data_IF_591903650125
#
_entry.id   IF_591903650125
#
_cell.length_a   1.000
_cell.length_b   1.000
_cell.length_c   1.000
_cell.angle_alpha   90.00
_cell.angle_beta   90.00
_cell.angle_gamma   90.00
#
_symmetry.space_group_name_H-M   'P 1'
#
loop_
_entity.id
_entity.type
_entity.pdbx_description
1 polymer ?
#
# COMPACT_ATOMS: atom_id res chain seq x y z
N UNK A 1 30.54 13.87 -19.67
CA UNK A 1 29.15 14.18 -19.58
C UNK A 1 28.64 13.01 -20.49
N UNK A 2 28.92 13.03 -21.77
CA UNK A 2 28.34 11.69 -22.44
C UNK A 2 28.87 10.17 -21.96
N UNK A 3 30.05 10.26 -21.33
CA UNK A 3 30.90 8.65 -21.19
C UNK A 3 30.27 8.27 -19.77
N UNK A 4 29.57 9.29 -18.74
CA UNK A 4 29.30 9.28 -17.32
C UNK A 4 27.94 8.51 -17.34
N UNK A 5 27.25 9.38 -18.02
CA UNK A 5 25.32 8.94 -18.97
C UNK A 5 25.83 7.02 -19.46
N UNK A 6 26.54 7.09 -20.41
CA UNK A 6 26.77 5.80 -21.33
C UNK A 6 26.74 4.47 -19.81
N UNK A 7 28.14 5.22 -19.05
CA UNK A 7 28.58 4.24 -18.19
C UNK A 7 26.67 3.48 -16.79
N UNK A 8 26.16 4.96 -16.75
CA UNK A 8 24.98 4.53 -15.87
C UNK A 8 24.29 3.74 -16.46
N UNK A 9 23.83 4.00 -17.78
CA UNK A 9 23.02 3.48 -18.27
C UNK A 9 23.36 1.54 -18.69
N UNK A 10 24.82 1.37 -18.68
CA UNK A 10 25.43 0.12 -18.52
C UNK A 10 25.03 -0.57 -17.72
N UNK A 11 25.63 0.09 -16.16
CA UNK A 11 25.02 -0.39 -14.63
C UNK A 11 23.43 -0.51 -14.43
N UNK A 12 23.31 0.35 -14.94
CA UNK A 12 21.35 -0.26 -14.54
C UNK A 12 20.92 -1.42 -15.74
N UNK A 13 21.72 -1.61 -16.75
CA UNK A 13 21.22 -2.83 -17.14
C UNK A 13 22.35 -4.05 -16.57
N UNK A 14 23.14 -3.92 -16.33
CA UNK A 14 23.61 -5.30 -15.64
C UNK A 14 23.90 -5.46 -14.52
N UNK A 15 23.06 -4.62 -13.76
CA UNK A 15 22.05 -4.74 -12.46
C UNK A 15 20.44 -5.40 -12.67
N UNK A 16 19.71 -5.31 -14.08
CA UNK A 16 18.33 -5.80 -13.82
C UNK A 16 18.29 -6.94 -14.30
N UNK A 17 19.56 -8.24 -15.04
CA UNK A 17 19.24 -9.67 -15.28
C UNK A 17 18.61 -10.22 -13.85
N UNK A 18 18.82 -10.34 -12.69
CA UNK A 18 18.72 -10.66 -11.86
C UNK A 18 17.29 -9.99 -10.75
N UNK A 19 16.54 -9.69 -11.29
CA UNK A 19 15.23 -8.65 -11.32
C UNK A 19 13.99 -9.67 -11.48
N UNK A 20 14.13 -11.15 -12.01
CA UNK A 20 12.71 -12.10 -12.17
C UNK A 20 12.27 -12.00 -11.61
N UNK A 21 11.62 -11.42 -10.71
CA UNK A 21 10.54 -11.17 -9.41
C UNK A 21 9.26 -10.87 -9.11
N UNK A 22 8.75 -10.25 -10.43
CA UNK A 22 7.71 -9.35 -10.17
C UNK A 22 6.66 -10.12 -11.54
N UNK A 23 5.46 -10.59 -10.76
CA UNK A 23 4.55 -10.75 -11.34
C UNK A 23 3.95 -9.74 -11.80
N UNK A 24 3.13 -10.02 -13.05
CA UNK A 24 2.11 -8.49 -13.88
C UNK A 24 0.91 -8.03 -12.94
N UNK A 25 0.69 -9.05 -12.13
CA UNK A 25 0.09 -8.68 -11.02
C UNK A 25 0.09 -7.81 -9.94
N UNK A 26 1.77 -7.87 -9.46
CA UNK A 26 2.04 -7.45 -8.09
C UNK A 26 2.70 -6.22 -9.04
N UNK A 27 2.79 -5.72 -10.11
CA UNK A 27 2.80 -4.37 -10.81
C UNK A 27 1.19 -3.76 -10.55
N UNK A 28 0.67 -4.15 -11.27
CA UNK A 28 -0.69 -3.68 -10.94
C UNK A 28 -1.13 -3.32 -9.58
N UNK A 29 -0.88 -4.05 -8.39
CA UNK A 29 -1.45 -4.36 -7.11
C UNK A 29 -0.55 -3.03 -6.32
N UNK A 30 0.55 -2.71 -7.35
CA UNK A 30 1.16 -1.75 -6.48
C UNK A 30 1.20 -0.44 -7.20
N UNK A 31 0.45 -0.56 -8.97
CA UNK A 31 0.25 0.59 -9.68
C UNK A 31 -1.06 1.28 -9.17
N UNK A 32 -1.58 1.00 -8.26
CA UNK A 32 -2.86 1.09 -7.68
C UNK A 32 -2.70 2.26 -6.80
N UNK A 33 -2.93 3.29 -6.86
CA UNK A 33 -3.37 4.62 -5.45
C UNK A 33 -4.21 4.60 -4.96
N UNK A 34 -4.53 3.98 -3.46
CA UNK A 34 -5.44 4.21 -2.99
C UNK A 34 -4.81 5.37 -2.21
N UNK A 35 -5.55 6.56 -2.22
CA UNK A 35 -5.38 7.35 -1.04
C UNK A 35 -6.08 7.38 -0.09
N UNK A 36 -5.65 7.53 1.04
CA UNK A 36 -6.22 7.63 2.24
C UNK A 36 -7.21 9.20 2.62
N UNK A 37 -8.12 8.70 2.73
CA UNK A 37 -9.09 9.95 2.89
C UNK A 37 -9.92 10.33 4.37
N UNK A 38 -10.22 11.42 4.66
CA UNK A 38 -11.38 12.11 5.82
C UNK A 38 -12.57 11.24 5.76
N UNK A 39 -13.07 10.69 6.81
CA UNK A 39 -14.48 10.37 7.01
C UNK A 39 -15.35 10.83 6.11
N UNK A 40 -15.50 12.22 5.97
CA UNK A 40 -16.36 12.76 4.90
C UNK A 40 -16.05 12.37 3.39
N UNK A 41 -14.75 12.42 2.65
CA UNK A 41 -14.45 11.66 1.57
C UNK A 41 -14.73 10.37 1.59
N UNK A 42 -14.66 9.77 2.19
CA UNK A 42 -15.08 8.43 2.32
C UNK A 42 -16.35 8.33 2.65
N UNK A 43 -16.91 8.67 2.98
CA UNK A 43 -18.61 8.88 3.02
C UNK A 43 -18.79 9.14 1.28
N UNK A 44 -18.02 9.73 0.74
CA UNK A 44 -18.85 10.57 -0.69
C UNK A 44 -18.41 9.44 -1.53
N UNK A 45 -17.63 8.35 -1.10
CA UNK A 45 -17.07 6.82 -2.25
C UNK A 45 -16.02 7.13 -2.65
N UNK A 46 -14.91 8.16 -1.77
CA UNK A 46 -13.56 8.44 -2.01
C UNK A 46 -13.95 9.66 -3.14
N UNK A 47 -14.68 10.35 -3.76
CA UNK A 47 -14.84 11.65 -4.82
C UNK A 47 -13.71 13.04 -4.40
N UNK A 48 -12.55 12.48 -3.84
CA UNK A 48 -11.33 13.29 -3.48
C UNK A 48 -10.94 14.08 -4.75
N UNK A 49 -11.01 14.09 -5.82
CA UNK A 49 -11.03 14.81 -6.97
C UNK A 49 -11.59 15.85 -7.34
N UNK A 50 -13.25 15.77 -7.24
CA UNK A 50 -14.06 16.26 -7.92
C UNK A 50 -14.51 17.33 -6.48
N UNK A 51 -14.28 16.94 -5.56
CA UNK A 51 -14.59 18.25 -4.24
C UNK A 51 -13.41 18.45 -3.79
N UNK A 52 -13.28 19.85 -3.31
CA UNK A 52 -12.43 20.21 -2.37
C UNK A 52 -12.76 20.93 -1.22
N UNK A 53 -11.87 21.52 -0.40
CA UNK A 53 -11.70 22.37 1.29
C UNK A 53 -12.14 20.87 1.90
N UNK A 54 -11.07 19.67 1.42
CA UNK A 54 -11.34 18.66 2.87
C UNK A 54 -9.72 18.56 3.17
N UNK A 55 -9.37 17.92 3.83
CA UNK A 55 -8.12 17.11 4.53
C UNK A 55 -7.41 16.29 3.51
N UNK A 56 -7.96 15.45 2.52
CA UNK A 56 -7.64 15.12 1.68
C UNK A 56 -7.51 15.37 0.55
N UNK A 57 -7.74 16.69 0.08
CA UNK A 57 -6.99 17.46 -0.94
C UNK A 57 -5.50 17.34 -1.11
N UNK A 58 -4.63 17.73 0.24
CA UNK A 58 -3.72 17.57 0.66
C UNK A 58 -3.09 16.24 -0.52
N UNK A 59 -3.50 15.09 -0.05
CA UNK A 59 -2.89 14.02 -1.22
C UNK A 59 -3.69 13.46 -2.75
N UNK A 60 -4.80 13.83 -2.51
CA UNK A 60 -5.90 13.42 -4.04
C UNK A 60 -5.89 14.75 -4.52
N UNK A 61 -6.07 15.92 -4.70
CA UNK A 61 -6.32 17.29 -5.54
C UNK A 61 -5.74 18.18 -4.52
N UNK A 62 -4.58 18.93 -4.24
CA UNK A 62 -3.66 19.90 -4.29
C UNK A 62 -4.36 21.44 -4.05
N UNK A 63 -5.19 21.73 -5.58
CA UNK A 63 -6.15 22.53 -6.06
C UNK A 63 -7.39 22.74 -5.02
N UNK A 64 -7.68 21.67 -4.25
CA UNK A 64 -8.70 21.87 -3.61
C UNK A 64 -8.11 22.32 -2.18
N UNK A 65 -7.23 22.64 -1.51
CA UNK A 65 -6.90 23.61 -0.91
C UNK A 65 -7.46 25.04 -1.07
N UNK A 66 -7.68 25.68 -1.69
CA UNK A 66 -7.74 26.71 -2.55
C UNK A 66 -9.18 27.04 -1.52
N UNK A 67 -10.30 26.11 -1.76
CA UNK A 67 -11.06 26.27 -0.82
C UNK A 67 -11.62 26.53 0.36
N UNK A 68 -10.57 25.90 1.06
CA UNK A 68 -10.26 26.48 2.61
C UNK A 68 -10.11 28.35 3.00
N UNK A 69 -10.92 28.15 3.80
CA UNK A 69 -11.38 29.76 4.44
C UNK A 69 -11.27 30.18 5.83
N UNK A 70 -10.48 29.23 6.19
CA UNK A 70 -10.43 28.94 7.59
C UNK A 70 -9.40 27.75 8.04
N UNK A 71 -8.22 27.68 9.22
CA UNK A 71 -7.39 27.17 9.64
C UNK A 71 -8.62 25.65 10.24
N UNK A 72 -8.18 24.76 9.84
CA UNK A 72 -8.69 23.41 10.40
C UNK A 72 -7.92 21.99 10.55
N UNK A 73 -8.12 21.34 11.52
CA UNK A 73 -7.37 20.21 12.52
C UNK A 73 -8.47 19.52 12.05
N UNK A 74 -7.69 18.09 11.71
CA UNK A 74 -8.71 16.90 11.20
C UNK A 74 -8.10 15.53 11.49
N UNK A 75 -8.46 14.51 12.12
CA UNK A 75 -8.30 13.34 12.58
C UNK A 75 -9.44 12.33 12.03
N UNK A 76 -9.03 11.76 11.30
CA UNK A 76 -9.63 10.51 11.04
C UNK A 76 -9.53 8.96 11.49
N UNK A 77 -9.87 8.75 12.58
CA UNK A 77 -10.03 7.18 13.11
C UNK A 77 -10.58 6.74 11.96
N UNK A 78 -9.87 5.28 12.24
CA UNK A 78 -10.37 4.05 11.06
C UNK A 78 -10.34 2.91 12.27
N UNK A 79 -11.77 2.01 12.21
CA UNK A 79 -11.87 0.59 12.28
C UNK A 79 -11.94 -0.38 11.21
N UNK A 80 -11.23 -1.16 10.96
CA UNK A 80 -11.82 -2.11 10.03
C UNK A 80 -11.22 -3.27 10.88
N UNK A 81 -12.45 -4.16 10.25
CA UNK A 81 -12.90 -5.56 10.13
C UNK A 81 -12.85 -6.35 8.71
N UNK A 82 -11.71 -7.73 8.98
CA UNK A 82 -11.69 -8.71 7.73
C UNK A 82 -12.58 -9.75 8.42
N UNK A 83 -13.37 -10.84 7.81
CA UNK A 83 -13.39 -12.06 7.64
C UNK A 83 -13.23 -12.94 6.48
N UNK A 84 -12.36 -13.96 6.53
CA UNK A 84 -11.55 -14.91 5.55
C UNK A 84 -12.54 -16.55 5.73
N UNK A 85 -13.03 -16.99 5.32
CA UNK A 85 -13.33 -18.04 5.27
C UNK A 85 -12.59 -18.87 3.97
N UNK A 86 -11.74 -19.52 4.74
CA UNK A 86 -10.60 -20.47 3.41
C UNK A 86 -11.36 -21.86 3.75
N UNK A 87 -11.47 -22.47 2.49
CA UNK A 87 -11.51 -23.80 2.61
C UNK A 87 -10.32 -24.51 2.18
N UNK A 88 -9.61 -25.51 2.39
CA UNK A 88 -8.41 -26.28 2.33
C UNK A 88 -8.73 -27.74 2.77
N UNK A 89 -8.45 -28.52 1.96
CA UNK A 89 -8.98 -30.72 2.43
C UNK A 89 -10.20 -30.59 2.38
N UNK A 90 -11.44 -29.49 2.30
CA UNK A 90 -12.46 -29.87 2.85
C UNK A 90 -13.07 -29.12 3.58
N UNK A 91 -11.76 -28.96 4.48
CA UNK A 91 -12.13 -28.33 5.86
C UNK A 91 -11.90 -26.46 5.75
N UNK A 92 -13.31 -25.84 6.33
CA UNK A 92 -13.39 -24.64 6.27
C UNK A 92 -13.14 -24.15 7.46
N UNK A 93 -11.77 -23.00 7.38
CA UNK A 93 -11.11 -22.51 8.29
C UNK A 93 -11.70 -20.89 8.37
N UNK A 94 -12.78 -20.35 9.18
CA UNK A 94 -13.05 -19.24 9.59
C UNK A 94 -11.70 -18.31 10.45
N UNK A 95 -11.75 -16.90 9.57
CA UNK A 95 -10.60 -16.08 10.31
C UNK A 95 -11.14 -14.95 10.10
N UNK A 96 -11.13 -13.65 11.61
CA UNK A 96 -11.69 -12.77 11.98
C UNK A 96 -10.69 -12.10 12.43
N UNK A 97 -10.36 -10.69 11.86
CA UNK A 97 -9.38 -9.88 12.36
C UNK A 97 -10.02 -8.32 12.04
N UNK A 98 -9.68 -7.84 13.66
CA UNK A 98 -10.32 -6.11 13.89
C UNK A 98 -9.23 -5.52 14.24
N UNK A 99 -9.05 -4.63 13.65
CA UNK A 99 -8.21 -3.49 13.10
C UNK A 99 -8.61 -1.98 13.77
N UNK A 100 -7.78 -1.41 14.69
CA UNK A 100 -8.01 0.37 15.17
C UNK A 100 -6.77 0.73 14.45
N UNK A 101 -7.07 1.52 13.85
CA UNK A 101 -5.98 2.69 13.31
C UNK A 101 -6.13 3.96 12.44
N UNK A 102 -4.91 5.05 12.37
CA UNK A 102 -5.60 5.98 11.90
C UNK A 102 -5.78 6.53 10.72
N UNK A 103 -6.84 6.51 10.12
CA UNK A 103 -6.37 6.80 8.07
C UNK A 103 -6.00 7.70 8.17
N UNK A 104 -6.42 9.08 8.93
CA UNK A 104 -6.18 10.51 8.29
C UNK A 104 -5.57 11.59 9.18
N UNK A 105 -4.48 11.70 9.85
CA UNK A 105 -4.16 13.22 10.48
C UNK A 105 -4.10 14.14 9.68
N UNK A 106 -4.10 15.39 9.74
CA UNK A 106 -3.57 17.08 9.14
C UNK A 106 -4.16 18.30 10.15
N UNK A 107 -3.31 19.10 9.74
CA UNK A 107 -3.71 20.65 9.76
C UNK A 107 -3.58 21.47 8.50
N UNK A 108 -4.49 22.35 8.00
CA UNK A 108 -4.71 23.23 7.26
C UNK A 108 -4.44 24.46 8.08
N UNK A 109 -3.41 25.38 7.44
CA UNK A 109 -3.44 26.78 8.00
C UNK A 109 -3.66 27.72 7.01
N UNK A 110 -4.55 28.45 6.91
CA UNK A 110 -5.48 29.96 6.10
C UNK A 110 -4.97 31.22 6.80
N UNK A 111 -4.09 31.69 5.87
CA UNK A 111 -3.65 33.15 5.86
C UNK A 111 -4.27 33.94 5.19
N UNK A 112 -5.43 35.07 5.52
CA UNK A 112 -5.65 35.68 4.61
C UNK A 112 -4.44 37.13 4.38
N UNK A 113 -4.41 37.87 3.29
CA UNK A 113 -3.93 39.05 2.88
C UNK A 113 -4.40 40.19 3.41
N UNK A 114 -3.83 40.90 4.18
CA UNK A 114 -4.02 42.38 4.80
C UNK A 114 -3.71 43.04 3.99
N UNK A 115 -4.85 44.01 3.32
CA UNK A 115 -4.17 44.85 2.82
C UNK A 115 -4.54 46.11 3.44
N UNK A 116 -4.06 47.21 2.42
CA UNK A 116 -4.21 49.12 3.04
C UNK A 116 -5.33 49.37 2.62
N UNK A 117 -5.94 50.04 3.57
CA UNK A 117 -7.14 50.59 3.50
C UNK A 117 -7.07 51.50 2.63
N UNK A 118 -8.73 51.21 1.76
CA UNK A 118 -8.79 51.57 0.27
C UNK A 118 -8.29 50.95 -0.68
N UNK A 119 -7.81 49.54 -0.90
CA UNK A 119 -7.63 48.75 -1.84
C UNK A 119 -8.85 47.44 -1.47
N UNK A 120 -8.90 47.28 -2.96
CA UNK A 120 -9.86 45.91 -3.13
C UNK A 120 -9.07 44.49 -2.70
N UNK A 121 -9.91 44.39 -1.78
CA UNK A 121 -9.74 42.45 -1.31
C UNK A 121 -9.82 41.95 -2.19
N UNK A 122 -10.36 42.10 -3.35
CA UNK A 122 -10.34 40.64 -4.46
C UNK A 122 -9.52 40.77 -5.23
N UNK A 123 -8.86 41.69 -5.61
CA UNK A 123 -7.90 41.55 -6.52
C UNK A 123 -6.21 41.59 -6.09
N UNK A 124 -5.72 40.39 -6.71
CA UNK A 124 -3.94 40.17 -6.27
C UNK A 124 -4.08 38.78 -5.35
N UNK A 125 -3.17 38.87 -4.99
CA UNK A 125 -3.39 37.00 -3.61
C UNK A 125 -4.28 37.63 -2.97
N UNK A 126 -5.23 37.07 -2.50
CA UNK A 126 -6.08 37.01 -1.50
C UNK A 126 -5.94 36.48 -0.03
N UNK A 127 -5.35 35.46 -0.16
CA UNK A 127 -4.94 34.44 0.78
C UNK A 127 -3.69 33.57 0.75
N UNK A 128 -3.14 32.86 1.40
CA UNK A 128 -2.05 31.60 1.57
C UNK A 128 -2.71 30.91 2.32
N UNK A 129 -2.95 29.46 1.86
CA UNK A 129 -3.07 27.86 2.40
C UNK A 129 -1.60 26.81 2.71
N UNK A 130 -1.65 26.96 3.82
CA UNK A 130 -0.28 25.81 3.89
C UNK A 130 -1.02 24.73 4.42
N UNK A 131 -0.44 23.68 3.87
CA UNK A 131 -1.71 22.28 4.62
C UNK A 131 -0.06 21.23 5.20
N UNK A 132 -0.29 20.21 6.27
CA UNK A 132 0.36 18.89 6.34
C UNK A 132 0.08 18.54 6.94
N UNK A 133 0.06 16.54 6.53
CA UNK A 133 -0.85 16.14 6.87
C UNK A 133 0.03 14.60 6.42
N UNK A 134 -0.68 13.60 7.32
CA UNK A 134 -0.49 11.66 7.45
C UNK A 134 -1.67 11.30 6.56
N UNK A 135 -1.34 10.55 5.28
CA UNK A 135 -2.50 9.79 4.70
C UNK A 135 -1.96 8.23 4.87
N UNK A 136 -3.21 7.22 5.59
CA UNK A 136 -3.03 6.04 5.25
C UNK A 136 -3.44 5.53 3.77
N UNK A 137 -2.70 5.10 2.86
CA UNK A 137 -3.05 4.81 1.36
C UNK A 137 -3.34 3.36 1.41
N UNK A 138 -2.84 2.49 1.98
CA UNK A 138 -2.68 0.57 1.74
C UNK A 138 -2.75 0.58 2.87
N UNK A 139 -3.76 -0.64 3.19
CA UNK A 139 -3.58 -1.25 4.45
C UNK A 139 -3.45 -2.90 4.21
N UNK A 140 -2.79 -4.02 4.23
CA UNK A 140 -2.00 -5.09 4.21
C UNK A 140 -2.62 -6.02 5.86
N UNK A 141 -2.90 -5.86 6.24
CA UNK A 141 -3.29 -6.70 7.89
C UNK A 141 -4.31 -8.12 7.57
N UNK A 142 -4.45 -8.21 5.76
CA UNK A 142 -5.36 -9.38 5.85
C UNK A 142 -4.48 -10.52 5.99
N UNK A 143 -5.66 -11.36 7.04
CA UNK A 143 -5.09 -12.81 7.85
C UNK A 143 -5.43 -13.98 7.38
N UNK A 144 -5.03 -14.74 6.78
CA UNK A 144 -5.39 -16.15 6.08
C UNK A 144 -5.13 -17.11 6.43
N UNK A 145 -6.09 -17.80 7.44
CA UNK A 145 -5.29 -18.68 8.52
C UNK A 145 -6.59 -20.08 6.97
N UNK A 146 -5.74 -21.26 7.36
CA UNK A 146 -6.27 -22.70 6.54
C UNK A 146 -5.91 -23.53 7.35
N UNK A 147 -6.57 -24.32 7.19
CA UNK A 147 -6.17 -25.95 8.31
C UNK A 147 -6.68 -26.68 7.34
N UNK A 148 -5.92 -28.57 7.81
CA UNK A 148 -6.55 -29.49 6.74
C UNK A 148 -6.16 -30.50 6.96
N UNK A 149 -6.55 -31.51 7.05
CA UNK A 149 -5.89 -33.35 7.02
C UNK A 149 -5.73 -33.67 5.60
N UNK A 150 -4.46 -34.25 5.19
CA UNK A 150 -4.72 -35.20 4.09
C UNK A 150 -4.23 -36.51 4.13
N UNK A 151 -5.65 -36.86 4.25
CA UNK A 151 -5.57 -38.47 3.98
C UNK A 151 -5.15 -39.11 2.45
N UNK A 152 -4.83 -38.74 1.53
CA UNK A 152 -4.52 -39.32 0.49
C UNK A 152 -2.97 -39.13 0.28
N UNK A 153 -2.39 -38.90 0.66
CA UNK A 153 -1.00 -38.43 0.28
C UNK A 153 -0.08 -38.16 1.92
N UNK A 154 1.34 -38.92 2.29
CA UNK A 154 2.32 -38.07 3.21
C UNK A 154 3.45 -38.04 2.43
N UNK A 155 4.46 -37.16 3.67
CA UNK A 155 5.77 -37.12 3.16
C UNK A 155 6.40 -38.24 3.55
N UNK A 156 6.31 -39.18 3.42
CA UNK A 156 6.67 -40.36 3.09
C UNK A 156 6.44 -40.95 1.60
N UNK A 157 5.13 -40.50 0.97
CA UNK A 157 4.80 -41.05 -0.37
C UNK A 157 6.49 -40.07 -1.55
N UNK A 158 6.14 -38.75 -0.67
CA UNK A 158 7.04 -37.62 -1.43
C UNK A 158 8.22 -38.22 -1.73
N UNK A 159 8.83 -38.67 -0.53
CA UNK A 159 10.20 -39.03 -0.16
C UNK A 159 10.41 -40.76 -0.91
N UNK A 160 9.26 -41.55 -1.03
CA UNK A 160 9.39 -42.75 -1.72
C UNK A 160 9.89 -42.06 -3.54
N UNK A 161 8.69 -41.58 -3.95
CA UNK A 161 8.67 -40.87 -4.90
C UNK A 161 9.86 -40.04 -5.77
N UNK A 162 10.45 -39.75 -4.77
CA UNK A 162 11.97 -38.93 -5.21
C UNK A 162 13.35 -40.03 -4.64
N UNK A 163 12.72 -41.26 -4.26
CA UNK A 163 14.06 -42.04 -4.05
C UNK A 163 14.90 -42.57 -5.02
N UNK A 164 16.21 -42.28 -4.94
CA UNK A 164 16.89 -42.50 -6.01
C UNK A 164 17.00 -42.09 -7.54
N UNK A 165 16.28 -40.93 -7.52
CA UNK A 165 15.71 -39.85 -8.79
C UNK A 165 17.49 -39.11 -8.53
N UNK A 166 18.07 -38.19 -7.32
CA UNK A 166 18.91 -37.77 -7.54
C UNK A 166 20.30 -38.35 -6.34
N UNK A 167 21.68 -38.25 -6.69
CA UNK A 167 22.46 -38.59 -5.77
C UNK A 167 22.71 -37.95 -4.99
N UNK A 168 23.04 -38.14 -3.01
CA UNK A 168 23.35 -36.71 -2.09
C UNK A 168 23.90 -35.83 -2.52
N UNK A 169 25.29 -35.77 -3.22
CA UNK A 169 26.20 -34.41 -3.52
C UNK A 169 24.76 -33.93 -4.61
N UNK A 170 24.16 -34.13 -5.20
CA UNK A 170 23.38 -33.19 -5.98
C UNK A 170 22.37 -32.39 -5.26
N UNK A 171 21.91 -32.90 -4.41
CA UNK A 171 20.62 -32.45 -3.93
C UNK A 171 20.97 -30.55 -3.13
N UNK A 172 20.37 -30.40 -3.46
CA UNK A 172 20.19 -28.71 -3.31
C UNK A 172 19.97 -28.56 -1.49
N UNK A 173 21.68 -27.29 -1.67
CA UNK A 173 21.17 -26.78 -0.10
C UNK A 173 19.98 -26.36 0.18
N UNK A 174 19.66 -26.82 1.85
CA UNK A 174 18.67 -26.30 2.20
C UNK A 174 17.21 -27.43 1.97
N UNK A 175 17.19 -28.01 1.35
CA UNK A 175 16.20 -28.81 0.58
C UNK A 175 15.84 -29.43 1.49
N UNK A 176 15.05 -30.26 1.51
CA UNK A 176 13.69 -31.19 2.34
C UNK A 176 14.54 -32.95 2.81
N UNK A 177 15.01 -32.73 0.90
CA UNK A 177 15.75 -34.00 0.65
C UNK A 177 17.40 -34.23 1.01
N UNK A 178 17.64 -33.11 1.40
CA UNK A 178 19.40 -32.94 1.59
C UNK A 178 19.52 -33.06 3.28
N UNK A 179 18.59 -32.34 4.14
CA UNK A 179 18.00 -32.51 5.38
C UNK A 179 18.33 -34.30 5.96
N UNK A 180 17.61 -35.29 5.18
CA UNK A 180 17.74 -36.30 5.79
C UNK A 180 19.19 -37.03 5.89
N UNK A 181 20.27 -36.45 5.56
CA UNK A 181 21.38 -36.90 5.19
C UNK A 181 22.43 -36.16 5.93
N UNK A 182 22.15 -34.96 6.57
CA UNK A 182 22.74 -34.16 7.57
C UNK A 182 22.46 -34.47 9.00
#
# INVERSE_FOLDING_TARGET
MKKIILMSVVAIVATTTSAYAQYANDALRFSQTNYGSTARFKAMGNAQIGVGGDMSSLGGNPAGLGLFTKTEFSLTPEFNQSGVNANYLGQNTNTNKSQLNINQLGAIFYTPMYKQKGQDTKKGLISAVFGIGYNRNTDYHTEINYTGNNNRTSIADYFGEIAGSTAPNNLGEGSLERMAYD
#
